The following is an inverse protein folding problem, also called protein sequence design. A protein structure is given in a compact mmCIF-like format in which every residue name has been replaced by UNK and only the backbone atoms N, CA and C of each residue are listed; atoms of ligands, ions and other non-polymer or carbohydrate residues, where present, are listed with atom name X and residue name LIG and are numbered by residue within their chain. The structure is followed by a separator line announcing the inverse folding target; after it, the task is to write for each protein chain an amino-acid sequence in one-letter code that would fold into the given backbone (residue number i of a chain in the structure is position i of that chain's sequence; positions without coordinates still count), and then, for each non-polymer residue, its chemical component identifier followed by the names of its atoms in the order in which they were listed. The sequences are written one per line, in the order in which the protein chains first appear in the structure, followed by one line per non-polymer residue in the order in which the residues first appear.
data_IF_773704867238
#
_entry.id   IF_773704867238
#
_cell.length_a   1.000
_cell.length_b   1.000
_cell.length_c   1.000
_cell.angle_alpha   90.00
_cell.angle_beta   90.00
_cell.angle_gamma   90.00
#
_symmetry.space_group_name_H-M   'P 1'
#
loop_
_entity.id
_entity.type
_entity.pdbx_description
1 polymer ?
#
# COMPACT_ATOMS: atom_id res chain seq x y z
N UNK A 1 -28.20 12.99 6.21
CA UNK A 1 -27.84 14.27 5.95
C UNK A 1 -26.86 15.24 5.00
N UNK A 2 -27.08 16.19 4.27
CA UNK A 2 -26.37 16.43 3.38
C UNK A 2 -25.63 17.90 4.06
N UNK A 3 -23.76 17.82 3.62
CA UNK A 3 -23.22 18.60 4.22
C UNK A 3 -22.54 19.71 3.13
N UNK A 4 -22.62 19.36 1.69
CA UNK A 4 -22.10 20.23 0.81
C UNK A 4 -22.91 19.40 -0.27
N UNK A 5 -21.97 19.82 -1.39
CA UNK A 5 -22.20 19.57 -2.82
C UNK A 5 -21.45 18.12 -2.64
N UNK A 6 -22.04 17.13 -2.95
CA UNK A 6 -21.39 15.80 -2.95
C UNK A 6 -20.36 15.09 -1.54
N UNK A 7 -21.33 15.53 -0.54
CA UNK A 7 -20.62 15.51 0.64
C UNK A 7 -21.95 15.45 1.81
N UNK A 8 -21.97 14.34 2.19
CA UNK A 8 -23.23 13.68 3.06
C UNK A 8 -22.84 12.93 4.36
N UNK A 9 -23.21 12.82 5.54
CA UNK A 9 -23.15 12.07 6.33
C UNK A 9 -24.16 10.50 6.08
N UNK A 10 -24.27 9.68 5.72
CA UNK A 10 -24.69 8.37 6.15
C UNK A 10 -24.85 7.41 7.36
N UNK A 11 -25.70 6.58 7.32
CA UNK A 11 -25.64 5.62 8.33
C UNK A 11 -25.30 4.75 7.67
N UNK A 12 -24.42 3.51 7.84
CA UNK A 12 -24.06 2.42 7.72
C UNK A 12 -24.56 0.97 8.89
N UNK A 13 -25.40 0.56 8.10
CA UNK A 13 -26.06 -0.46 9.12
C UNK A 13 -25.07 -1.64 8.91
N UNK A 14 -25.15 -2.38 10.42
CA UNK A 14 -24.44 -3.58 10.34
C UNK A 14 -24.86 -4.94 9.53
N UNK A 15 -24.02 -5.17 8.56
CA UNK A 15 -24.22 -6.56 7.57
C UNK A 15 -25.11 -7.72 8.42
N UNK A 16 -25.39 -8.63 7.75
CA UNK A 16 -25.56 -9.65 8.38
C UNK A 16 -24.38 -10.42 8.82
N UNK A 17 -24.53 -11.00 9.90
CA UNK A 17 -22.89 -12.03 10.10
C UNK A 17 -22.68 -13.29 9.36
N UNK A 18 -21.29 -12.79 8.76
CA UNK A 18 -20.98 -13.68 8.21
C UNK A 18 -20.16 -14.72 8.75
N UNK A 19 -20.46 -15.99 7.99
CA UNK A 19 -20.03 -17.67 8.52
C UNK A 19 -18.38 -17.51 9.17
N UNK A 20 -18.07 -16.88 8.80
CA UNK A 20 -16.45 -16.84 9.38
C UNK A 20 -15.94 -15.91 11.19
N UNK A 21 -17.06 -15.00 11.00
CA UNK A 21 -17.69 -14.62 12.47
C UNK A 21 -18.23 -15.50 13.72
N UNK A 22 -17.60 -15.31 14.61
CA UNK A 22 -17.78 -15.68 15.79
C UNK A 22 -19.47 -14.97 16.31
N UNK A 23 -20.41 -15.29 17.12
CA UNK A 23 -21.53 -14.45 17.85
C UNK A 23 -21.03 -13.37 18.60
N UNK A 24 -20.30 -13.66 19.55
CA UNK A 24 -19.59 -12.82 21.02
C UNK A 24 -19.07 -12.08 19.95
N UNK A 25 -18.07 -11.56 19.04
CA UNK A 25 -17.06 -10.74 18.31
C UNK A 25 -18.84 -10.27 17.15
N UNK A 26 -19.39 -10.38 16.65
CA UNK A 26 -20.95 -10.13 15.67
C UNK A 26 -21.40 -9.36 17.01
N UNK A 27 -21.83 -9.55 18.14
CA UNK A 27 -22.93 -9.16 18.98
C UNK A 27 -22.15 -7.80 19.59
N UNK A 28 -20.67 -7.65 19.85
CA UNK A 28 -19.86 -6.44 20.18
C UNK A 28 -19.75 -5.29 18.76
N UNK A 29 -20.21 -5.77 17.40
CA UNK A 29 -20.33 -4.86 16.94
C UNK A 29 -21.46 -3.70 17.22
N UNK A 30 -21.30 -2.65 16.48
CA UNK A 30 -22.25 -1.17 16.74
C UNK A 30 -23.36 -1.88 15.66
N UNK A 31 -24.63 -1.68 16.03
CA UNK A 31 -25.80 -1.99 15.14
C UNK A 31 -25.55 -1.07 13.92
N UNK A 32 -25.51 0.02 14.29
CA UNK A 32 -24.81 0.89 12.88
C UNK A 32 -23.67 1.58 12.72
N UNK A 33 -23.15 2.75 11.98
CA UNK A 33 -22.17 3.34 12.18
C UNK A 33 -22.00 5.33 11.15
N UNK A 34 -22.15 6.13 11.97
CA UNK A 34 -22.01 7.24 10.86
C UNK A 34 -20.73 7.48 10.35
N UNK A 35 -20.87 7.28 8.98
CA UNK A 35 -20.30 7.18 8.02
C UNK A 35 -20.35 9.19 7.21
N UNK A 36 -19.15 9.25 6.62
CA UNK A 36 -19.20 10.40 5.40
C UNK A 36 -19.33 10.00 4.59
N UNK A 37 -19.50 10.91 2.98
CA UNK A 37 -18.94 10.37 1.74
C UNK A 37 -19.10 11.50 1.13
N UNK A 38 -18.06 11.40 0.43
CA UNK A 38 -17.22 12.33 -0.31
C UNK A 38 -17.31 12.19 -1.40
N UNK A 39 -17.92 12.82 -2.92
CA UNK A 39 -17.68 13.07 -4.22
C UNK A 39 -16.41 13.33 -4.45
N UNK A 40 -15.31 12.98 -4.94
CA UNK A 40 -14.28 13.41 -5.46
C UNK A 40 -13.96 13.53 -6.99
N UNK A 41 -13.84 14.68 -7.54
CA UNK A 41 -13.52 14.86 -8.90
C UNK A 41 -11.99 14.45 -9.01
N UNK A 42 -11.60 13.45 -10.07
CA UNK A 42 -10.19 13.81 -10.50
C UNK A 42 -9.88 13.88 -11.59
N UNK A 43 -9.77 15.39 -11.57
CA UNK A 43 -9.15 16.10 -13.16
C UNK A 43 -7.71 15.60 -13.16
N UNK A 44 -7.05 14.50 -13.47
CA UNK A 44 -5.95 14.46 -13.77
C UNK A 44 -5.56 13.42 -14.91
N UNK A 45 -5.05 14.31 -15.93
CA UNK A 45 -5.16 13.65 -17.23
C UNK A 45 -4.27 11.88 -17.40
N UNK A 46 -4.71 11.18 -17.99
CA UNK A 46 -4.58 9.49 -17.83
C UNK A 46 -4.92 9.22 -16.91
N UNK A 47 -5.60 9.47 -16.13
CA UNK A 47 -6.48 8.58 -15.47
C UNK A 47 -7.41 7.92 -15.63
N UNK A 48 -7.90 6.49 -15.14
CA UNK A 48 -9.02 5.79 -15.28
C UNK A 48 -10.74 6.34 -14.90
N UNK A 49 -10.17 6.74 -13.66
CA UNK A 49 -11.46 7.27 -12.97
C UNK A 49 -11.42 8.67 -12.94
N UNK A 50 -12.76 8.88 -13.05
CA UNK A 50 -13.29 10.33 -13.39
C UNK A 50 -13.54 11.48 -11.96
N UNK A 51 -14.16 10.28 -11.84
CA UNK A 51 -14.75 10.24 -9.81
C UNK A 51 -14.15 9.03 -8.80
N UNK A 52 -14.60 9.62 -7.87
CA UNK A 52 -14.53 8.64 -7.31
C UNK A 52 -15.40 8.88 -5.49
N UNK A 53 -16.10 8.17 -4.45
CA UNK A 53 -16.29 8.17 -3.06
C UNK A 53 -15.47 7.74 -2.25
N UNK A 54 -14.95 8.63 -1.29
CA UNK A 54 -14.51 8.41 -0.21
C UNK A 54 -14.91 8.59 0.83
N UNK A 55 -14.75 7.31 1.63
CA UNK A 55 -15.93 6.96 2.40
C UNK A 55 -14.79 7.07 4.01
N UNK A 56 -15.26 7.93 5.06
CA UNK A 56 -14.40 7.85 5.89
C UNK A 56 -15.60 8.46 7.40
N UNK A 57 -14.84 8.09 8.57
CA UNK A 57 -15.46 8.50 9.93
C UNK A 57 -15.17 9.61 10.16
N UNK A 58 -14.24 10.53 9.55
CA UNK A 58 -14.11 12.32 9.69
C UNK A 58 -15.54 13.09 9.24
N UNK A 59 -16.04 12.41 10.23
CA UNK A 59 -17.64 13.38 10.19
C UNK A 59 -17.92 14.89 10.00
N UNK A 60 -16.78 15.51 10.58
CA UNK A 60 -16.67 17.22 11.65
C UNK A 60 -16.20 17.95 9.74
N UNK A 61 -17.27 18.05 9.04
CA UNK A 61 -16.93 18.74 7.98
C UNK A 61 -15.92 20.31 8.03
N UNK A 62 -16.37 20.89 9.61
CA UNK A 62 -15.54 22.42 9.77
C UNK A 62 -14.20 22.29 9.79
N UNK A 63 -13.83 20.73 10.64
CA UNK A 63 -12.78 20.72 10.92
C UNK A 63 -11.50 19.71 9.40
N UNK A 64 -12.58 19.18 8.71
CA UNK A 64 -12.05 18.03 7.68
C UNK A 64 -12.67 18.34 6.56
N UNK A 65 -11.89 19.33 5.63
CA UNK A 65 -12.59 19.76 4.65
C UNK A 65 -12.93 18.54 3.15
N UNK A 66 -13.38 19.07 2.40
CA UNK A 66 -13.33 17.71 1.60
C UNK A 66 -12.29 17.86 1.01
N UNK A 67 -11.49 18.75 0.63
CA UNK A 67 -10.30 18.79 -0.28
C UNK A 67 -9.40 18.79 0.65
N UNK A 68 -8.97 18.36 1.85
CA UNK A 68 -8.11 17.71 2.51
C UNK A 68 -8.08 16.17 2.95
N UNK A 69 -9.84 15.66 2.79
CA UNK A 69 -10.41 14.33 2.65
C UNK A 69 -9.36 13.74 1.39
N UNK A 70 -9.65 14.68 0.19
CA UNK A 70 -9.42 13.77 -1.08
C UNK A 70 -7.71 13.90 -1.14
N UNK A 71 -7.19 14.38 -0.62
CA UNK A 71 -5.60 14.42 -0.33
C UNK A 71 -4.98 13.99 0.25
N UNK A 72 -5.63 13.89 1.51
CA UNK A 72 -5.67 12.29 2.10
C UNK A 72 -5.41 10.78 1.86
N UNK A 73 -6.96 10.58 0.97
CA UNK A 73 -6.79 9.45 0.24
C UNK A 73 -5.92 9.78 -0.94
N UNK A 74 -5.45 10.51 -1.61
CA UNK A 74 -4.48 10.58 -2.65
C UNK A 74 -3.08 9.81 -1.70
N UNK A 75 -2.86 9.86 -0.14
CA UNK A 75 -1.71 9.22 0.17
C UNK A 75 -1.83 7.96 0.22
N UNK A 76 -3.06 7.49 0.24
CA UNK A 76 -3.24 5.93 0.29
C UNK A 76 -2.30 5.32 -0.72
N UNK A 77 -2.15 5.69 -1.74
CA UNK A 77 -0.94 5.50 -2.98
C UNK A 77 0.41 5.02 -2.35
N UNK A 78 0.82 5.52 -1.46
CA UNK A 78 2.17 5.78 -0.89
C UNK A 78 2.39 4.05 -0.15
N UNK A 79 0.88 3.83 0.36
CA UNK A 79 1.25 2.23 0.86
C UNK A 79 1.41 1.18 0.31
N UNK A 80 0.44 1.33 -1.27
CA UNK A 80 1.10 0.66 -2.19
C UNK A 80 2.30 0.81 -2.74
N UNK A 81 2.93 1.56 -2.85
CA UNK A 81 4.69 1.88 -2.64
C UNK A 81 5.36 1.41 -1.88
N UNK A 82 4.95 1.31 -0.70
CA UNK A 82 5.57 0.80 0.90
C UNK A 82 5.61 -0.78 0.75
N UNK A 83 4.68 -1.20 0.34
CA UNK A 83 4.31 -2.95 0.00
C UNK A 83 4.85 -3.48 -0.86
N UNK A 84 4.83 -2.38 -1.88
CA UNK A 84 5.93 -2.94 -3.18
C UNK A 84 7.49 -3.15 -2.91
N UNK A 85 7.75 -2.09 -2.15
CA UNK A 85 8.82 -1.97 -1.94
C UNK A 85 9.57 -2.97 -0.57
N UNK A 86 8.45 -3.58 0.25
CA UNK A 86 9.08 -4.76 0.89
C UNK A 86 8.79 -5.77 -0.20
N UNK A 87 7.95 -6.02 -0.78
CA UNK A 87 7.57 -7.58 -1.09
C UNK A 87 8.46 -7.32 -2.72
N UNK A 88 8.92 -6.36 -3.63
CA UNK A 88 9.54 -6.76 -4.58
C UNK A 88 10.71 -6.58 -4.77
N UNK A 89 10.83 -4.90 -3.51
CA UNK A 89 12.76 -4.54 -3.52
C UNK A 89 13.48 -5.82 -2.42
N UNK A 90 12.62 -5.66 -1.52
CA UNK A 90 13.39 -6.45 -0.39
C UNK A 90 13.10 -8.02 -1.07
N UNK A 91 12.24 -8.28 -1.53
CA UNK A 91 12.38 -9.92 -2.20
C UNK A 91 11.70 -10.48 -0.94
N UNK A 92 10.24 -9.77 -0.20
CA UNK A 92 9.61 -10.59 0.84
C UNK A 92 8.68 -11.17 0.29
N UNK A 93 8.07 -11.28 -1.18
CA UNK A 93 7.11 -12.03 -2.12
C UNK A 93 7.17 -13.33 -1.61
N UNK A 94 8.54 -13.85 -2.04
CA UNK A 94 9.15 -15.11 -1.81
C UNK A 94 9.25 -15.94 0.09
N UNK A 95 8.77 -16.26 1.15
CA UNK A 95 9.31 -16.41 2.16
C UNK A 95 9.82 -17.54 2.11
N UNK A 96 11.14 -17.60 3.08
CA UNK A 96 12.03 -19.11 2.69
C UNK A 96 11.48 -19.62 3.95
N UNK A 97 11.28 -19.17 5.13
CA UNK A 97 11.00 -20.35 6.30
C UNK A 97 9.80 -21.28 5.94
N UNK A 98 9.54 -22.35 6.50
CA UNK A 98 9.24 -23.37 6.26
C UNK A 98 8.32 -23.65 7.74
N UNK A 99 8.57 -23.00 8.51
CA UNK A 99 7.68 -23.73 9.65
C UNK A 99 6.88 -21.80 10.49
N UNK A 100 5.32 -21.96 10.85
CA UNK A 100 5.00 -20.37 10.84
C UNK A 100 5.69 -19.83 12.11
N UNK A 101 6.47 -20.33 13.16
CA UNK A 101 7.07 -19.61 14.07
C UNK A 101 8.35 -18.93 13.53
N UNK A 102 8.95 -19.41 12.17
CA UNK A 102 9.99 -18.66 11.43
C UNK A 102 9.56 -17.79 10.37
N UNK A 103 8.70 -17.93 10.03
CA UNK A 103 7.93 -17.14 9.03
C UNK A 103 7.07 -16.13 9.74
N UNK A 104 7.37 -16.01 10.87
CA UNK A 104 6.69 -15.01 11.70
C UNK A 104 8.14 -13.78 11.66
N UNK A 105 8.96 -14.23 12.24
CA UNK A 105 10.31 -14.04 12.36
C UNK A 105 10.53 -13.53 11.24
N UNK A 106 10.68 -13.90 10.10
CA UNK A 106 11.28 -13.86 8.91
C UNK A 106 10.49 -12.23 8.41
N UNK A 107 8.83 -12.25 8.54
CA UNK A 107 8.38 -10.73 8.23
C UNK A 107 8.81 -10.08 9.21
N UNK A 108 8.72 -9.85 10.64
CA UNK A 108 9.36 -8.92 11.17
C UNK A 108 10.76 -8.14 11.22
N UNK A 109 11.51 -9.61 10.56
CA UNK A 109 12.33 -9.18 10.36
C UNK A 109 13.12 -7.97 9.24
N UNK A 110 12.10 -8.47 8.20
CA UNK A 110 12.14 -7.93 6.90
C UNK A 110 11.54 -6.07 7.50
N UNK A 111 10.22 -6.57 8.37
CA UNK A 111 9.64 -4.95 8.48
C UNK A 111 10.51 -4.11 9.64
N UNK A 112 10.97 -4.71 10.30
CA UNK A 112 12.26 -3.81 11.13
C UNK A 112 13.12 -3.51 10.13
N UNK A 113 14.10 -4.08 9.22
CA UNK A 113 15.33 -3.65 7.73
C UNK A 113 14.47 -2.16 7.56
N UNK A 114 13.33 -2.64 6.75
CA UNK A 114 12.53 -1.57 5.86
C UNK A 114 12.06 -0.35 6.72
N UNK A 115 11.95 -0.39 8.26
CA UNK A 115 11.91 0.96 9.18
C UNK A 115 12.93 1.49 9.32
N UNK A 116 14.67 0.28 9.19
CA UNK A 116 15.63 1.34 9.58
C UNK A 116 16.20 1.71 8.44
N UNK A 117 16.12 1.29 7.49
CA UNK A 117 16.07 2.00 6.02
C UNK A 117 15.63 3.52 5.81
N UNK A 118 13.95 3.29 6.21
CA UNK A 118 13.24 4.27 5.82
C UNK A 118 13.30 5.85 7.08
N UNK A 119 13.90 5.29 7.99
CA UNK A 119 14.64 6.13 9.08
C UNK A 119 16.21 7.10 8.87
N UNK A 120 16.63 5.78 8.10
CA UNK A 120 17.85 6.90 7.23
C UNK A 120 17.57 7.40 6.34
N UNK A 121 16.85 7.22 5.36
CA UNK A 121 15.96 8.58 4.15
C UNK A 121 15.56 9.77 4.86
N UNK A 122 15.12 9.44 6.25
CA UNK A 122 14.24 10.59 6.81
C UNK A 122 15.58 11.17 7.24
N UNK A 123 16.42 11.13 7.94
CA UNK A 123 17.27 11.97 8.73
C UNK A 123 18.47 12.20 7.24
N UNK A 124 18.73 11.60 5.61
CA UNK A 124 19.62 12.15 5.36
C UNK A 124 18.51 13.02 4.54
N UNK A 125 17.23 12.85 4.54
CA UNK A 125 16.24 13.85 3.65
C UNK A 125 16.39 15.23 4.51
N UNK A 126 16.06 15.40 6.49
CA UNK A 126 16.25 16.61 6.78
C UNK A 126 17.67 17.21 6.87
N UNK A 127 18.83 16.78 6.85
CA UNK A 127 19.90 17.18 6.67
C UNK A 127 20.14 18.05 5.47
N UNK A 128 19.47 17.17 4.43
CA UNK A 128 19.74 17.98 2.47
C UNK A 128 18.48 18.68 2.83
N UNK A 129 17.58 18.91 3.54
CA UNK A 129 16.66 19.89 3.28
C UNK A 129 15.47 19.12 2.43
N UNK A 130 15.39 17.68 1.75
CA UNK A 130 14.72 17.66 1.16
C UNK A 130 13.44 16.61 1.77
N UNK A 131 12.41 16.13 1.09
CA UNK A 131 10.85 15.08 1.41
C UNK A 131 11.82 13.86 1.61
N UNK A 132 11.21 13.12 2.63
CA UNK A 132 11.86 12.15 2.61
C UNK A 132 11.33 10.96 1.21
N UNK A 133 10.15 11.20 1.06
CA UNK A 133 9.37 10.70 -0.08
C UNK A 133 10.04 10.79 -1.49
N UNK A 134 10.87 11.15 -1.78
CA UNK A 134 12.04 11.80 -2.86
C UNK A 134 12.73 11.11 -2.90
N UNK A 135 13.32 10.87 -2.12
CA UNK A 135 14.39 9.86 -2.01
C UNK A 135 14.33 8.20 -2.48
N UNK A 136 14.96 7.56 -3.39
CA UNK A 136 14.75 6.53 -4.10
C UNK A 136 15.05 5.20 -3.23
N UNK A 137 14.75 4.16 -2.71
CA UNK A 137 14.07 3.12 -1.77
C UNK A 137 15.60 2.07 -1.54
N UNK A 138 15.12 2.40 -3.20
CA UNK A 138 15.94 0.64 -3.92
C UNK A 138 17.34 1.00 -3.73
N UNK A 139 17.58 2.51 -4.27
CA UNK A 139 19.11 3.10 -3.72
C UNK A 139 19.84 3.23 -2.36
N UNK A 140 18.49 3.29 -1.33
CA UNK A 140 18.99 3.31 -0.32
C UNK A 140 19.47 2.17 0.69
N UNK A 141 18.50 0.99 0.02
CA UNK A 141 18.60 -0.39 0.62
C UNK A 141 20.34 -0.88 -0.20
N UNK A 142 20.29 -0.81 -1.49
CA UNK A 142 22.13 -1.22 -2.10
C UNK A 142 23.11 -0.05 -1.24
N UNK A 143 22.63 1.27 -1.03
CA UNK A 143 23.90 1.95 -0.65
C UNK A 143 24.10 1.26 0.84
N UNK A 144 23.16 1.40 1.75
CA UNK A 144 23.11 0.69 3.25
C UNK A 144 23.48 -0.68 3.35
N UNK A 145 23.31 -1.96 1.90
CA UNK A 145 23.70 -3.17 1.57
C UNK A 145 25.43 -3.11 1.72
N UNK A 146 25.59 -2.25 1.25
CA UNK A 146 27.45 -1.72 0.42
C UNK A 146 28.41 -1.45 1.46
N UNK A 147 27.11 -0.54 2.51
CA UNK A 147 28.78 -0.06 3.55
C UNK A 147 28.12 -0.31 5.14
N UNK A 148 26.96 -1.44 5.61
CA UNK A 148 26.67 -1.89 6.81
C UNK A 148 28.21 -2.55 7.50
N UNK A 149 28.76 -3.60 6.93
CA UNK A 149 29.61 -4.43 7.50
C UNK A 149 30.79 -3.34 7.76
N UNK A 150 31.32 -2.78 6.62
CA UNK A 150 32.36 -1.87 7.12
C UNK A 150 32.27 -0.84 8.05
N UNK A 151 31.05 -0.43 8.31
CA UNK A 151 30.54 0.68 9.63
C UNK A 151 30.38 0.04 10.89
N UNK A 152 30.39 -1.38 10.98
CA UNK A 152 29.92 -1.77 12.44
C UNK A 152 31.23 -2.72 12.86
N UNK A 153 32.07 -2.84 11.47
CA UNK A 153 33.51 -3.22 11.92
C UNK A 153 34.48 -2.17 12.15
N UNK A 154 34.05 -0.79 12.15
CA UNK A 154 35.25 0.13 12.42
C UNK A 154 34.84 0.51 13.61
N UNK A 155 36.05 1.22 14.04
CA UNK A 155 35.76 2.06 15.40
C UNK A 155 34.84 3.23 15.58
N UNK A 156 34.55 3.51 16.61
CA UNK A 156 32.87 4.90 16.60
C UNK A 156 33.71 5.83 16.20
N UNK A 157 34.72 6.82 15.96
CA UNK A 157 34.71 7.68 15.28
C UNK A 157 34.98 7.56 13.79
N UNK A 158 35.34 6.43 13.19
CA UNK A 158 35.25 5.91 11.86
C UNK A 158 33.99 5.70 11.35
N UNK A 159 32.95 4.77 12.33
CA UNK A 159 31.49 4.58 11.91
C UNK A 159 30.59 5.63 11.89
N UNK A 160 31.05 6.61 12.76
CA UNK A 160 30.45 8.07 12.73
C UNK A 160 30.22 8.60 11.49
N UNK A 161 31.79 8.86 11.06
CA UNK A 161 31.87 9.60 9.60
C UNK A 161 31.47 8.90 8.05
N UNK A 162 31.69 7.53 8.73
CA UNK A 162 30.81 6.28 7.60
C UNK A 162 29.50 7.06 7.58
N UNK A 163 28.80 6.82 8.84
CA UNK A 163 27.08 6.92 8.69
C UNK A 163 26.94 8.47 7.76
N UNK A 164 27.70 9.77 8.61
CA UNK A 164 27.25 11.14 7.85
C UNK A 164 27.44 10.76 6.30
N UNK A 165 29.32 10.20 6.21
CA UNK A 165 28.74 10.36 4.32
C UNK A 165 27.50 9.43 3.43
N UNK A 166 27.22 8.38 3.99
CA UNK A 166 26.09 7.35 3.74
C UNK A 166 25.11 8.29 3.74
N UNK A 167 24.94 9.39 4.75
CA UNK A 167 23.39 9.83 4.66
C UNK A 167 23.68 10.89 3.80
N UNK A 168 24.44 11.90 3.35
CA UNK A 168 25.06 12.61 2.06
C UNK A 168 24.86 11.73 0.67
N UNK A 169 25.64 10.25 1.08
CA UNK A 169 25.21 9.36 -0.52
C UNK A 169 23.48 9.45 -0.46
N UNK A 170 22.80 8.85 0.12
CA UNK A 170 21.62 8.79 -0.22
C UNK A 170 20.61 9.95 -0.42
N UNK A 171 20.94 11.51 -0.13
CA UNK A 171 20.57 12.74 -0.48
C UNK A 171 20.60 12.58 -2.14
N UNK A 172 21.86 12.28 -2.68
CA UNK A 172 22.29 12.67 -3.93
C UNK A 172 21.44 11.41 -4.70
N UNK A 173 20.55 10.64 -4.39
CA UNK A 173 19.85 9.58 -5.14
C UNK A 173 18.11 9.44 -5.17
N UNK A 174 17.80 10.89 -5.54
CA UNK A 174 16.15 10.79 -5.50
C UNK A 174 15.14 10.44 -6.76
N UNK A 175 14.24 10.12 -6.55
CA UNK A 175 13.15 9.40 -7.54
C UNK A 175 13.06 10.75 -8.58
N UNK A 176 13.32 9.93 -9.94
CA UNK A 176 13.27 10.91 -11.12
C UNK A 176 11.41 11.99 -11.01
N UNK A 177 11.51 13.33 -11.27
CA UNK A 177 10.66 13.91 -11.53
C UNK A 177 10.64 13.83 -12.86
N UNK A 178 8.80 13.33 -12.97
CA UNK A 178 8.51 13.08 -14.79
C UNK A 178 7.25 14.46 -14.32
N UNK A 179 7.43 15.34 -14.23
CA UNK A 179 5.84 16.48 -14.51
C UNK A 179 5.59 16.31 -15.66
N UNK A 180 4.38 16.37 -15.32
CA UNK A 180 3.41 16.06 -16.99
C UNK A 180 3.19 14.71 -17.99
N UNK A 181 3.78 13.86 -16.97
CA UNK A 181 3.52 12.40 -17.40
C UNK A 181 2.18 12.10 -17.13
N UNK A 182 1.66 12.11 -19.16
CA UNK A 182 0.27 11.61 -18.55
C UNK A 182 1.07 10.30 -19.76
N UNK A 183 -0.23 8.59 -19.08
CA UNK A 183 0.36 7.50 -19.48
C UNK A 183 -0.98 6.76 -19.28
N UNK A 184 -1.60 7.10 -20.56
CA UNK A 184 -2.47 6.32 -21.20
C UNK A 184 -2.57 4.61 -21.32
N UNK A 185 -3.54 3.68 -19.97
CA UNK A 185 -2.93 2.45 -19.64
C UNK A 185 -3.87 1.88 -20.46
N UNK A 186 -3.12 1.58 -21.78
CA UNK A 186 -4.30 0.28 -22.40
C UNK A 186 -4.91 -0.64 -21.77
N UNK A 187 -6.12 -0.97 -21.00
CA UNK A 187 -6.65 -2.25 -21.22
C UNK A 187 -5.97 -3.61 -21.69
N UNK A 188 -4.98 -3.86 -21.65
CA UNK A 188 -4.94 -5.45 -21.96
C UNK A 188 -5.79 -6.31 -20.88
N UNK A 189 -6.66 -6.67 -21.56
CA UNK A 189 -7.08 -8.02 -21.70
C UNK A 189 -6.76 -8.36 -22.24
N UNK A 190 -5.83 -9.57 -21.55
CA UNK A 190 -5.68 -10.97 -22.17
C UNK A 190 -7.32 -11.30 -22.04
N UNK A 191 -7.68 -11.96 -23.35
CA UNK A 191 -8.96 -13.21 -23.41
C UNK A 191 -8.51 -14.08 -22.38
N UNK A 192 -9.08 -14.74 -21.58
CA UNK A 192 -8.70 -15.55 -21.29
C UNK A 192 -9.17 -16.69 -21.86
N UNK A 193 -8.63 -17.75 -21.52
CA UNK A 193 -8.38 -18.87 -22.76
C UNK A 193 -9.74 -19.77 -22.38
N UNK A 194 -10.21 -19.88 -21.36
CA UNK A 194 -11.69 -20.35 -20.92
C UNK A 194 -12.36 -19.39 -20.17
N UNK A 195 -13.85 -19.67 -20.05
CA UNK A 195 -15.03 -19.19 -19.47
C UNK A 195 -14.27 -19.40 -18.03
N UNK A 196 -15.06 -18.31 -16.71
CA UNK A 196 -14.48 -18.77 -15.70
C UNK A 196 -16.02 -20.17 -15.26
N UNK A 197 -15.58 -20.98 -14.35
CA UNK A 197 -15.98 -21.92 -13.86
C UNK A 197 -16.97 -21.21 -12.45
N UNK A 198 -18.21 -20.59 -12.86
CA UNK A 198 -19.78 -20.85 -12.40
C UNK A 198 -20.25 -21.47 -11.86
N UNK A 199 -19.60 -23.06 -11.59
CA UNK A 199 -20.17 -23.85 -10.60
C UNK A 199 -19.27 -24.81 -9.85
N UNK A 200 -19.56 -25.60 -9.37
CA UNK A 200 -18.50 -26.72 -8.63
C UNK A 200 -17.76 -27.70 -9.77
N UNK A 201 -16.59 -27.99 -9.95
CA UNK A 201 -15.82 -28.40 -10.96
C UNK A 201 -16.28 -30.09 -11.12
N UNK A 202 -16.82 -30.62 -9.85
CA UNK A 202 -16.98 -31.79 -10.13
C UNK A 202 -18.34 -31.83 -11.13
N UNK A 203 -19.77 -31.05 -10.75
CA UNK A 203 -20.36 -31.27 -11.99
C UNK A 203 -20.40 -30.66 -13.22
N UNK A 204 -19.57 -29.91 -12.69
CA UNK A 204 -19.24 -28.89 -14.46
C UNK A 204 -18.76 -30.58 -15.42
N UNK A 205 -17.63 -31.37 -14.64
CA UNK A 205 -16.82 -32.54 -15.47
C UNK A 205 -18.37 -33.47 -15.68
N UNK A 206 -19.16 -33.45 -14.99
CA UNK A 206 -20.31 -34.68 -15.14
C UNK A 206 -21.24 -34.49 -16.16
N UNK A 207 -21.37 -33.49 -16.18
CA UNK A 207 -21.86 -32.70 -17.69
C UNK A 207 -21.20 -32.52 -18.63
N UNK A 208 -20.15 -32.11 -18.85
CA UNK A 208 -19.02 -32.52 -19.90
C UNK A 208 -19.47 -33.85 -20.61
N UNK A 209 -19.04 -34.98 -19.06
CA UNK A 209 -18.95 -36.32 -19.83
C UNK A 209 -20.16 -36.67 -20.44
N UNK A 210 -21.27 -36.15 -20.09
CA UNK A 210 -22.63 -36.90 -20.59
C UNK A 210 -22.86 -36.27 -21.31
N UNK A 211 -22.70 -34.76 -22.05
CA UNK A 211 -22.29 -34.78 -23.28
C UNK A 211 -21.68 -34.82 -24.13
N UNK A 212 -20.79 -35.68 -23.92
CA UNK A 212 -19.83 -36.25 -25.18
C UNK A 212 -20.39 -37.60 -25.28
N UNK A 213 -21.11 -38.12 -24.13
CA UNK A 213 -21.87 -39.64 -24.19
C UNK A 213 -23.34 -39.72 -25.22
N UNK A 214 -23.81 -38.11 -25.69
CA UNK A 214 -24.95 -38.46 -26.67
C UNK A 214 -24.44 -37.62 -27.56
#
# INVERSE_FOLDING_TARGET
RRLGKGDHLVEWRRPEKPDWMDQPTYDRMPLSIQVREIHVQVNHPGFRVESLVVVTTLTDADQYPPDDIAELYGFRWLVELDIRAIKATMGMDILRCKTPPMVRKEIWTCLLAYNLIRRAMLQSAQQSGQTPRRLSFSAALQAIAASWQVIVLSDDSVAARLVEAELENLADHPIGNRPGRVEPRAVKRRPKPHDLLMKPRAQARAELLAAAAS
#
